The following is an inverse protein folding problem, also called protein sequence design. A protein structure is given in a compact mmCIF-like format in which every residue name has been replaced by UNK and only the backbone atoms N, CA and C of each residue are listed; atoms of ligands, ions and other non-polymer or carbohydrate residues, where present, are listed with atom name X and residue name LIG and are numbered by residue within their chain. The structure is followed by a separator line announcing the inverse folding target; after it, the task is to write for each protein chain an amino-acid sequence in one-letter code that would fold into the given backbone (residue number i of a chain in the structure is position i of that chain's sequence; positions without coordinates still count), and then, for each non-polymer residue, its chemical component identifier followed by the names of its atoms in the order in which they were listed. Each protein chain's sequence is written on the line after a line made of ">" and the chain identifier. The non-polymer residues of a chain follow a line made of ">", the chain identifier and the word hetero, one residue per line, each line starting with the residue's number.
data_IF_100687959039
#
_entry.id   IF_100687959039
#
_cell.length_a   1.000
_cell.length_b   1.000
_cell.length_c   1.000
_cell.angle_alpha   90.00
_cell.angle_beta   90.00
_cell.angle_gamma   90.00
#
_symmetry.space_group_name_H-M   'P 1'
#
loop_
_entity.id
_entity.type
_entity.pdbx_description
1 polymer ?
#
# COMPACT_ATOMS: atom_id res chain seq x y z
N UNK A 1 8.13 27.21 15.84
CA UNK A 1 6.51 25.66 15.21
C UNK A 1 5.50 26.89 15.04
N UNK A 2 5.16 28.09 15.85
CA UNK A 2 3.70 28.94 15.46
C UNK A 2 4.87 29.96 14.74
N UNK A 3 5.19 29.82 13.09
CA UNK A 3 5.66 31.15 12.72
C UNK A 3 4.30 31.39 12.87
N UNK A 4 3.80 33.12 12.35
CA UNK A 4 2.47 33.48 12.28
C UNK A 4 1.61 33.64 10.66
N UNK A 5 2.98 33.40 9.86
CA UNK A 5 2.61 33.00 8.28
C UNK A 5 2.61 31.23 7.72
N UNK A 6 2.74 30.53 8.91
CA UNK A 6 2.50 28.98 8.89
C UNK A 6 3.70 28.98 8.34
N UNK A 7 3.92 27.26 8.00
CA UNK A 7 5.26 26.81 6.80
C UNK A 7 5.09 26.98 5.87
N UNK A 8 6.23 27.16 5.00
CA UNK A 8 5.92 27.42 3.27
C UNK A 8 5.14 26.15 2.67
N UNK A 9 4.37 26.75 2.93
CA UNK A 9 2.97 24.80 1.85
C UNK A 9 2.70 23.91 2.69
N UNK A 10 2.65 24.81 4.01
CA UNK A 10 1.24 24.14 5.08
C UNK A 10 0.32 24.19 5.03
N UNK A 11 -0.85 23.42 5.08
CA UNK A 11 -2.19 23.34 5.07
C UNK A 11 -3.21 24.07 5.40
N UNK A 12 -2.75 25.55 5.88
CA UNK A 12 -3.91 26.38 6.38
C UNK A 12 -3.17 27.64 5.59
N UNK A 13 -2.99 27.56 4.46
CA UNK A 13 -2.50 28.96 3.79
C UNK A 13 -3.50 28.57 2.68
N UNK A 14 -3.79 30.29 2.41
CA UNK A 14 -4.60 30.88 1.00
C UNK A 14 -3.51 30.63 -0.20
N UNK A 15 -4.73 29.84 -0.61
CA UNK A 15 -3.88 29.48 -2.81
C UNK A 15 -4.66 30.64 -3.64
N UNK A 16 -3.64 31.50 -3.91
CA UNK A 16 -4.14 32.71 -4.58
C UNK A 16 -3.84 31.63 -6.13
N UNK A 17 -4.75 31.39 -7.14
CA UNK A 17 -4.84 30.73 -8.04
C UNK A 17 -4.23 31.46 -9.28
N UNK A 18 -4.15 33.07 -9.58
CA UNK A 18 -4.43 33.81 -10.35
C UNK A 18 -2.76 34.23 -10.01
N UNK A 19 -1.90 34.29 -9.58
CA UNK A 19 -0.68 35.19 -9.61
C UNK A 19 0.40 33.72 -9.31
N UNK A 20 1.46 34.11 -10.51
CA UNK A 20 2.14 32.55 -10.64
C UNK A 20 2.67 32.01 -8.86
N UNK A 21 2.49 30.91 -8.75
CA UNK A 21 2.89 30.54 -7.77
C UNK A 21 4.13 30.05 -6.98
N UNK A 22 5.27 30.60 -8.18
CA UNK A 22 6.91 30.57 -7.80
C UNK A 22 6.91 32.05 -6.64
N UNK A 23 5.92 33.14 -7.45
CA UNK A 23 6.49 34.52 -7.25
C UNK A 23 5.51 34.74 -5.69
N UNK A 24 4.76 34.18 -5.55
CA UNK A 24 3.88 34.00 -4.15
C UNK A 24 4.74 33.03 -3.60
N UNK A 25 5.31 32.68 -3.33
CA UNK A 25 6.08 31.47 -2.95
C UNK A 25 7.55 32.14 -2.09
N UNK A 26 8.01 32.76 -3.10
CA UNK A 26 9.37 33.90 -3.03
C UNK A 26 9.33 34.67 -1.96
N UNK A 27 7.70 35.50 -2.12
CA UNK A 27 7.35 36.51 -1.63
C UNK A 27 7.32 36.28 0.28
N UNK A 28 6.93 34.71 0.26
CA UNK A 28 6.61 34.43 1.81
C UNK A 28 7.14 34.14 2.44
N UNK A 29 8.79 33.47 1.18
CA UNK A 29 9.93 32.46 1.63
C UNK A 29 10.97 34.76 2.14
N UNK A 30 10.69 35.57 1.45
CA UNK A 30 11.10 36.54 1.93
C UNK A 30 10.22 37.36 3.56
N UNK A 31 9.16 37.34 3.17
CA UNK A 31 8.30 38.09 4.43
C UNK A 31 8.56 36.49 5.80
N UNK A 32 8.62 35.71 5.52
CA UNK A 32 9.33 34.73 6.80
C UNK A 32 10.47 35.16 7.11
N UNK A 33 11.38 35.30 6.76
CA UNK A 33 13.07 35.88 7.06
C UNK A 33 13.22 36.77 7.34
N UNK A 34 12.59 37.75 6.91
CA UNK A 34 12.17 39.43 7.14
C UNK A 34 11.43 39.37 8.62
N UNK A 35 10.54 38.85 8.87
CA UNK A 35 9.90 38.47 10.31
C UNK A 35 10.53 37.90 11.56
N UNK A 36 11.43 36.85 10.83
CA UNK A 36 12.22 36.05 11.71
C UNK A 36 13.55 36.65 12.18
N UNK A 37 14.27 37.84 10.81
CA UNK A 37 15.27 38.81 11.42
C UNK A 37 14.55 40.06 12.23
N UNK A 38 13.89 40.56 12.26
CA UNK A 38 12.64 41.65 13.36
C UNK A 38 12.47 40.88 14.58
N UNK A 39 12.41 39.72 14.98
CA UNK A 39 12.52 38.80 15.70
C UNK A 39 13.45 38.97 16.73
N UNK A 40 13.23 39.56 18.07
CA UNK A 40 14.57 39.78 18.94
C UNK A 40 14.58 38.21 19.68
N UNK A 41 13.65 37.51 20.01
CA UNK A 41 14.07 35.84 19.91
C UNK A 41 13.61 35.02 19.43
N UNK A 42 14.80 34.86 18.60
CA UNK A 42 14.64 33.56 17.67
C UNK A 42 15.26 32.51 17.81
N UNK A 43 16.06 31.94 18.62
CA UNK A 43 16.12 30.74 19.15
C UNK A 43 15.39 30.40 20.38
N UNK A 44 15.08 28.76 20.45
CA UNK A 44 14.31 27.99 21.55
C UNK A 44 15.11 28.68 22.97
N UNK A 45 16.48 27.77 22.69
CA UNK A 45 17.12 27.76 23.91
C UNK A 45 17.53 29.62 24.85
N UNK A 46 17.37 30.11 23.99
CA UNK A 46 16.85 31.62 24.35
C UNK A 46 15.60 32.00 25.18
N UNK A 47 14.71 31.41 25.01
CA UNK A 47 13.51 31.56 25.56
C UNK A 47 13.05 32.19 26.97
N UNK A 48 12.85 33.09 27.44
CA UNK A 48 12.86 33.21 28.95
C UNK A 48 12.08 32.33 29.31
N UNK A 49 10.74 31.85 29.06
CA UNK A 49 9.84 30.46 29.58
C UNK A 49 10.40 29.25 29.35
N UNK A 50 11.11 29.60 28.81
CA UNK A 50 11.91 27.96 28.51
C UNK A 50 13.02 27.97 29.49
N UNK A 51 13.81 28.96 29.43
CA UNK A 51 15.10 28.97 30.49
C UNK A 51 13.99 29.00 31.59
N UNK A 52 13.27 29.92 31.96
CA UNK A 52 12.75 29.62 33.59
C UNK A 52 12.24 28.32 34.07
N UNK A 53 11.77 27.56 32.61
CA UNK A 53 11.34 26.14 32.82
C UNK A 53 12.22 25.55 33.28
N UNK A 54 13.36 25.08 32.59
CA UNK A 54 14.39 24.53 32.56
C UNK A 54 14.89 24.84 34.10
N UNK A 55 15.07 26.18 34.71
CA UNK A 55 16.20 26.36 36.02
C UNK A 55 14.97 26.08 37.27
N UNK A 56 13.88 26.40 37.20
CA UNK A 56 12.74 25.92 37.87
C UNK A 56 12.15 24.42 38.08
N UNK A 57 12.11 24.08 37.25
CA UNK A 57 11.67 22.49 36.94
C UNK A 57 12.42 21.50 36.49
N UNK A 58 12.68 21.57 35.28
CA UNK A 58 13.48 20.99 34.79
C UNK A 58 15.24 20.39 35.46
N UNK A 59 15.56 21.56 36.01
CA UNK A 59 16.85 21.72 36.15
C UNK A 59 17.76 22.05 34.92
N UNK A 60 18.86 21.04 34.42
CA UNK A 60 19.61 21.66 33.26
C UNK A 60 19.13 20.96 32.07
N UNK A 61 19.34 20.90 30.65
CA UNK A 61 19.33 20.09 29.68
C UNK A 61 19.54 19.34 29.73
N UNK A 62 18.89 17.73 29.18
CA UNK A 62 19.33 16.11 29.76
C UNK A 62 19.57 16.09 30.80
N UNK A 63 18.61 16.66 31.71
CA UNK A 63 19.22 16.10 33.28
C UNK A 63 17.89 14.99 32.96
N UNK A 64 17.88 13.89 34.22
CA UNK A 64 17.58 12.77 34.04
C UNK A 64 15.93 13.08 34.58
N UNK A 65 15.58 14.40 35.28
CA UNK A 65 13.80 14.61 35.08
C UNK A 65 13.59 15.16 33.92
N UNK A 66 14.26 15.58 32.72
CA UNK A 66 13.89 16.20 31.64
C UNK A 66 13.76 15.21 30.51
N UNK A 67 15.02 13.83 31.04
CA UNK A 67 14.86 12.68 30.12
C UNK A 67 13.41 11.97 30.45
N UNK A 68 13.14 11.96 31.58
CA UNK A 68 11.86 11.10 32.23
C UNK A 68 10.26 11.50 32.20
N UNK A 69 10.21 12.89 31.46
CA UNK A 69 9.31 13.70 31.36
C UNK A 69 8.90 13.82 30.05
N UNK A 70 10.17 14.13 29.28
CA UNK A 70 10.20 14.64 27.86
C UNK A 70 10.25 13.12 27.02
N UNK A 71 10.62 12.37 27.07
CA UNK A 71 10.56 11.34 26.88
C UNK A 71 9.71 10.38 27.12
N UNK A 72 8.74 9.46 26.31
CA UNK A 72 7.94 8.29 26.41
C UNK A 72 8.82 7.09 26.39
N UNK A 73 8.57 6.14 27.01
CA UNK A 73 9.03 4.70 27.10
C UNK A 73 7.31 4.43 26.12
N UNK A 74 8.14 3.31 25.27
CA UNK A 74 6.64 2.56 24.65
C UNK A 74 6.89 1.26 25.50
N UNK A 75 5.70 0.85 26.25
CA UNK A 75 4.89 -0.27 27.05
C UNK A 75 4.20 -1.01 26.06
N UNK A 76 4.61 -2.25 25.32
CA UNK A 76 4.20 -3.27 24.82
C UNK A 76 2.75 -3.57 25.96
N UNK A 77 1.33 -3.44 24.87
CA UNK A 77 0.19 -3.58 25.44
C UNK A 77 -0.33 -5.11 24.79
N UNK A 78 0.68 -5.40 24.03
CA UNK A 78 -0.07 -6.62 22.94
C UNK A 78 -0.83 -7.73 23.72
N UNK A 79 0.15 -8.22 25.40
CA UNK A 79 -0.94 -9.16 25.88
C UNK A 79 -2.47 -8.43 26.46
N UNK A 80 -2.57 -7.26 26.90
CA UNK A 80 -4.19 -6.67 27.23
C UNK A 80 -5.12 -7.18 26.01
N UNK A 81 -4.71 -7.26 24.74
CA UNK A 81 -5.26 -7.38 23.57
C UNK A 81 -6.02 -9.22 23.50
N UNK A 82 -5.06 -9.84 24.79
CA UNK A 82 -5.55 -11.31 24.72
C UNK A 82 -6.50 -12.04 25.84
N UNK A 83 -6.86 -11.27 26.67
CA UNK A 83 -7.53 -11.66 27.70
C UNK A 83 -9.15 -11.76 27.79
N UNK A 84 -9.10 -10.79 27.03
CA UNK A 84 -11.12 -11.17 26.53
C UNK A 84 -11.33 -12.00 25.60
N UNK A 85 -11.57 -12.69 25.32
CA UNK A 85 -12.87 -14.04 24.41
C UNK A 85 -12.20 -15.41 24.06
N UNK A 86 -11.95 -15.93 25.07
CA UNK A 86 -11.21 -17.58 24.72
C UNK A 86 -12.32 -18.16 26.36
N UNK A 87 -13.28 -18.30 25.82
CA UNK A 87 -14.42 -19.30 26.69
C UNK A 87 -15.31 -19.86 25.40
N UNK A 88 -15.16 -20.56 24.79
CA UNK A 88 -15.75 -22.22 23.73
C UNK A 88 -15.63 -21.54 23.01
N UNK A 89 -14.56 -22.63 21.98
CA UNK A 89 -15.39 -23.25 21.01
C UNK A 89 -14.25 -24.37 20.90
N UNK A 90 -14.42 -25.89 20.33
CA UNK A 90 -13.29 -26.96 20.83
C UNK A 90 -13.25 -27.19 19.09
N UNK A 91 -12.24 -27.63 18.97
CA UNK A 91 -12.03 -29.23 17.69
C UNK A 91 -12.69 -29.35 17.03
N UNK A 92 -12.08 -29.57 15.63
CA UNK A 92 -11.15 -30.50 15.35
C UNK A 92 -11.17 -30.34 13.44
N UNK A 93 -9.66 -30.53 13.25
CA UNK A 93 -9.61 -30.60 12.15
C UNK A 93 -8.66 -30.16 11.12
N UNK A 94 -7.82 -29.60 10.60
CA UNK A 94 -6.96 -30.25 9.45
C UNK A 94 -5.54 -30.85 9.97
N UNK A 95 -5.05 -31.59 10.18
CA UNK A 95 -3.29 -31.89 10.06
C UNK A 95 -3.16 -32.15 8.39
N UNK A 96 -2.31 -30.87 8.20
CA UNK A 96 -1.61 -30.83 6.69
C UNK A 96 -0.58 -31.77 7.28
N UNK A 97 0.22 -32.52 6.71
CA UNK A 97 1.16 -33.32 7.17
C UNK A 97 2.44 -32.64 6.34
N UNK A 98 3.29 -32.10 7.09
CA UNK A 98 4.26 -31.11 6.16
C UNK A 98 5.68 -31.97 6.41
N UNK A 99 5.70 -33.06 5.62
CA UNK A 99 6.79 -33.68 5.66
C UNK A 99 8.24 -33.18 5.15
N UNK A 100 9.12 -33.64 6.38
CA UNK A 100 10.86 -33.26 5.83
C UNK A 100 11.36 -33.35 5.08
N UNK A 101 11.83 -33.01 4.01
CA UNK A 101 13.15 -33.85 3.16
C UNK A 101 14.09 -33.19 3.28
N UNK A 102 15.57 -34.70 3.16
CA UNK A 102 16.77 -34.64 3.37
C UNK A 102 17.31 -34.68 1.83
N UNK A 103 18.60 -34.38 1.43
CA UNK A 103 19.20 -34.53 0.07
C UNK A 103 20.48 -35.06 0.56
N UNK A 104 20.46 -36.16 -0.28
CA UNK A 104 21.98 -36.77 -0.49
C UNK A 104 23.12 -36.26 -1.06
N UNK A 105 24.35 -35.58 -0.47
CA UNK A 105 25.18 -34.59 -0.92
C UNK A 105 26.09 -35.03 -2.18
N UNK A 106 26.35 -36.62 -2.05
CA UNK A 106 26.99 -36.88 -2.95
C UNK A 106 25.98 -37.44 -4.69
N UNK A 107 24.87 -37.61 -4.79
CA UNK A 107 24.07 -37.89 -5.70
C UNK A 107 22.71 -37.08 -5.89
N UNK A 108 22.66 -36.69 -4.76
CA UNK A 108 21.32 -35.90 -4.84
C UNK A 108 19.80 -36.41 -4.72
N UNK A 109 20.07 -38.19 -3.99
CA UNK A 109 18.80 -38.58 -3.89
C UNK A 109 18.18 -37.69 -2.32
N UNK A 110 16.79 -37.58 -2.73
CA UNK A 110 15.93 -36.88 -1.55
C UNK A 110 14.91 -38.25 -1.06
N UNK A 111 15.68 -38.15 0.21
CA UNK A 111 14.11 -38.52 0.94
C UNK A 111 13.38 -37.91 1.97
N UNK A 112 11.83 -38.61 1.56
CA UNK A 112 10.78 -37.73 2.37
C UNK A 112 10.16 -38.66 3.64
N UNK A 113 10.68 -37.18 5.41
CA UNK A 113 10.46 -38.22 6.43
C UNK A 113 10.36 -36.99 7.38
N UNK A 114 9.95 -37.26 8.40
CA UNK A 114 9.86 -36.35 9.65
C UNK A 114 11.14 -36.46 10.08
N UNK A 115 12.36 -37.71 10.21
CA UNK A 115 13.59 -38.01 10.52
C UNK A 115 14.06 -38.77 9.54
N UNK A 116 15.57 -38.37 9.38
CA UNK A 116 16.34 -39.35 8.68
C UNK A 116 16.77 -40.26 9.29
N UNK A 117 16.75 -41.77 9.51
CA UNK A 117 16.98 -42.93 10.18
C UNK A 117 18.44 -42.71 10.40
N UNK A 118 19.17 -43.17 11.44
CA UNK A 118 20.65 -43.06 11.08
C UNK A 118 21.63 -43.68 10.27
N UNK A 119 20.71 -45.38 10.31
CA UNK A 119 20.96 -46.61 9.74
C UNK A 119 20.26 -46.20 8.20
N UNK A 120 19.99 -45.10 7.94
CA UNK A 120 19.28 -45.08 6.10
C UNK A 120 20.77 -44.94 5.17
N UNK A 121 20.78 -46.11 4.53
CA UNK A 121 21.47 -45.97 2.77
C UNK A 121 21.08 -45.42 1.93
N UNK A 122 21.69 -44.75 1.10
CA UNK A 122 21.68 -43.86 0.55
C UNK A 122 21.09 -44.96 -0.76
N UNK A 123 19.49 -45.38 -1.77
CA UNK A 123 19.59 -46.16 -2.35
C UNK A 123 20.54 -45.65 -4.17
N UNK A 124 20.53 -44.84 -4.25
CA UNK A 124 21.59 -44.45 -5.73
C UNK A 124 23.06 -44.61 -5.25
N UNK A 125 23.71 -44.14 -4.60
CA UNK A 125 25.04 -44.20 -4.15
C UNK A 125 25.47 -44.85 -2.80
N UNK A 126 24.78 -45.99 -2.43
CA UNK A 126 25.33 -46.14 -1.12
C UNK A 126 25.76 -45.84 0.37
N UNK A 127 25.46 -44.41 0.07
CA UNK A 127 26.54 -43.75 1.04
C UNK A 127 25.44 -43.47 2.52
N UNK A 128 26.04 -43.64 3.34
CA UNK A 128 25.59 -43.44 5.16
C UNK A 128 24.38 -42.22 5.34
N UNK A 129 23.51 -42.15 6.16
CA UNK A 129 22.69 -40.75 6.19
C UNK A 129 23.49 -39.88 7.05
N UNK A 130 24.60 -39.85 6.97
CA UNK A 130 25.76 -39.15 7.30
C UNK A 130 26.36 -38.12 6.51
N UNK A 131 25.75 -38.53 5.08
CA UNK A 131 26.04 -38.20 3.92
C UNK A 131 24.64 -37.27 3.34
N UNK A 132 23.50 -37.18 3.87
CA UNK A 132 22.26 -36.31 3.95
C UNK A 132 22.73 -35.04 4.42
N UNK A 133 21.74 -34.09 4.19
CA UNK A 133 21.81 -32.83 4.71
C UNK A 133 20.00 -32.23 4.35
N UNK A 134 19.46 -31.69 5.55
CA UNK A 134 18.36 -31.17 5.59
C UNK A 134 17.90 -29.96 4.22
N UNK A 135 17.01 -29.94 3.73
CA UNK A 135 16.75 -29.22 2.50
C UNK A 135 15.94 -28.02 4.01
N UNK A 136 16.15 -27.00 4.00
CA UNK A 136 15.87 -26.34 4.68
C UNK A 136 15.39 -25.74 3.49
N UNK A 137 14.01 -25.56 3.97
CA UNK A 137 12.76 -24.76 2.69
C UNK A 137 13.18 -23.24 3.00
N UNK A 138 14.45 -23.01 1.81
CA UNK A 138 14.03 -21.24 1.26
C UNK A 138 13.11 -20.86 0.68
N UNK A 139 11.84 -20.23 1.25
CA UNK A 139 10.68 -19.86 0.67
C UNK A 139 10.84 -19.30 -0.19
N UNK A 140 10.15 -19.79 -1.88
CA UNK A 140 9.80 -19.89 -3.30
C UNK A 140 10.24 -18.45 -3.24
N UNK A 141 10.84 -18.06 -3.86
CA UNK A 141 10.72 -16.37 -4.14
C UNK A 141 9.46 -16.36 -4.57
N UNK A 142 8.97 -15.09 -3.92
CA UNK A 142 7.55 -15.26 -4.61
C UNK A 142 6.12 -15.47 -2.98
N UNK A 143 7.13 -16.14 -2.17
CA UNK A 143 6.29 -15.85 -0.36
C UNK A 143 6.72 -15.11 0.53
N UNK A 144 5.92 -13.93 1.05
CA UNK A 144 6.31 -13.27 2.35
C UNK A 144 6.98 -14.06 3.18
N UNK A 145 7.93 -12.86 3.85
CA UNK A 145 8.46 -13.65 5.19
C UNK A 145 8.12 -14.13 6.21
N UNK A 146 6.53 -14.19 6.33
CA UNK A 146 5.81 -14.20 7.31
C UNK A 146 4.79 -15.61 6.89
N UNK A 147 4.95 -16.38 5.60
CA UNK A 147 4.23 -17.00 5.27
C UNK A 147 3.76 -18.59 5.95
N UNK A 148 2.49 -18.37 6.30
CA UNK A 148 1.83 -19.54 7.49
C UNK A 148 2.42 -19.38 8.92
N UNK A 149 2.52 -18.01 9.40
CA UNK A 149 2.70 -17.65 10.70
C UNK A 149 1.39 -17.05 11.27
N UNK A 150 1.37 -16.74 12.03
CA UNK A 150 -0.06 -15.47 12.55
C UNK A 150 0.08 -14.09 12.21
N UNK A 151 1.68 -13.84 12.22
CA UNK A 151 1.82 -12.67 11.97
C UNK A 151 1.27 -12.12 10.02
N UNK A 152 1.25 -13.09 9.08
CA UNK A 152 0.80 -13.08 7.67
C UNK A 152 -0.64 -12.75 8.12
N UNK A 153 -1.10 -13.20 8.37
CA UNK A 153 -2.96 -13.58 9.30
C UNK A 153 -3.37 -12.34 9.44
N UNK A 154 -2.34 -11.47 10.81
CA UNK A 154 -2.55 -10.48 11.12
C UNK A 154 -2.27 -9.33 9.94
N UNK A 155 -1.13 -9.21 9.01
CA UNK A 155 -0.92 -8.47 8.41
C UNK A 155 -2.15 -8.29 7.45
N UNK A 156 -2.68 -9.52 6.91
CA UNK A 156 -3.82 -9.65 5.85
C UNK A 156 -4.75 -9.02 6.57
N UNK A 157 -5.49 -8.81 7.64
CA UNK A 157 -6.49 -8.61 8.57
C UNK A 157 -5.99 -7.02 8.46
N UNK A 158 -5.15 -6.35 8.66
CA UNK A 158 -4.63 -5.15 9.31
C UNK A 158 -4.44 -4.49 7.27
N UNK A 159 -4.33 -5.26 6.67
CA UNK A 159 -4.60 -4.72 5.15
C UNK A 159 -5.92 -4.38 4.76
N UNK A 160 -6.75 -5.53 5.25
CA UNK A 160 -8.26 -5.75 5.13
C UNK A 160 -9.08 -4.02 5.75
N UNK A 161 -8.89 -4.21 7.05
CA UNK A 161 -9.30 -2.90 7.74
C UNK A 161 -8.73 -2.03 7.27
N UNK A 162 -7.64 -1.47 7.14
CA UNK A 162 -7.11 -0.18 6.33
C UNK A 162 -8.05 0.07 5.60
N UNK A 163 -7.71 -0.70 4.10
CA UNK A 163 -8.92 -0.62 3.00
C UNK A 163 -9.94 -0.64 3.36
N UNK A 164 -10.97 -0.96 4.22
CA UNK A 164 -12.10 -0.84 4.45
C UNK A 164 -12.12 0.54 5.60
N UNK A 165 -11.43 0.96 6.11
CA UNK A 165 -11.54 2.49 6.71
C UNK A 165 -11.33 3.24 5.78
N UNK A 166 -10.58 3.12 4.69
CA UNK A 166 -10.10 4.31 3.65
C UNK A 166 -11.32 4.69 3.32
N UNK A 167 -12.56 3.83 2.59
CA UNK A 167 -13.67 3.47 1.93
C UNK A 167 -14.60 3.58 2.30
N UNK A 168 -15.07 3.50 3.80
CA UNK A 168 -15.69 4.05 4.78
C UNK A 168 -15.47 5.86 5.07
N UNK A 169 -14.36 5.91 5.22
CA UNK A 169 -14.22 7.63 5.73
C UNK A 169 -14.35 8.29 4.48
N UNK A 170 -13.71 8.00 3.06
CA UNK A 170 -14.50 8.48 1.83
C UNK A 170 -15.79 8.81 2.13
N UNK A 171 -16.66 7.69 1.67
CA UNK A 171 -18.10 7.69 1.90
C UNK A 171 -18.94 8.80 2.82
N UNK A 172 -18.41 8.64 3.99
CA UNK A 172 -18.38 9.60 5.45
C UNK A 172 -18.47 11.43 4.84
N UNK A 173 -16.92 11.45 4.33
CA UNK A 173 -16.86 12.68 3.43
C UNK A 173 -17.78 13.39 2.68
N UNK A 174 -18.46 12.54 1.71
CA UNK A 174 -20.06 12.90 0.94
C UNK A 174 -21.03 13.31 1.95
N UNK A 175 -21.47 12.47 2.63
CA UNK A 175 -22.33 12.89 3.68
C UNK A 175 -22.06 13.85 4.41
N UNK A 176 -20.71 14.13 4.98
CA UNK A 176 -20.26 15.66 5.55
C UNK A 176 -20.45 17.22 4.59
N UNK A 177 -20.14 16.44 3.47
CA UNK A 177 -20.19 17.71 2.59
C UNK A 177 -22.10 18.22 2.09
N UNK A 178 -22.37 16.75 1.83
CA UNK A 178 -23.67 17.62 1.98
C UNK A 178 -24.64 17.80 3.19
N UNK A 179 -24.04 18.00 4.24
CA UNK A 179 -24.64 18.23 5.00
C UNK A 179 -23.89 20.01 5.36
N UNK A 180 -23.31 20.17 4.57
CA UNK A 180 -22.44 21.79 4.47
C UNK A 180 -21.41 21.33 5.60
N UNK A 181 -21.05 20.75 5.84
CA UNK A 181 -19.98 20.36 7.21
C UNK A 181 -18.21 19.97 6.48
N UNK A 182 -17.72 21.31 5.22
CA UNK A 182 -16.63 20.62 4.82
C UNK A 182 -15.60 20.62 5.43
N UNK A 183 -14.90 21.53 6.80
CA UNK A 183 -14.26 21.00 7.15
C UNK A 183 -13.87 19.37 7.44
N UNK A 184 -14.91 19.10 8.24
CA UNK A 184 -15.64 17.26 8.31
C UNK A 184 -14.83 16.73 7.28
N UNK A 185 -15.78 16.90 6.08
CA UNK A 185 -15.08 16.28 5.12
C UNK A 185 -13.92 15.93 4.70
N UNK A 186 -13.39 17.16 4.60
CA UNK A 186 -11.56 17.28 4.63
C UNK A 186 -10.97 16.54 5.52
N UNK A 187 -11.15 16.47 6.45
CA UNK A 187 -10.63 15.98 7.93
C UNK A 187 -11.01 14.33 7.64
N UNK A 188 -12.24 14.06 7.16
CA UNK A 188 -12.75 12.20 6.77
C UNK A 188 -11.29 12.00 5.22
N UNK A 189 -11.32 13.11 4.59
CA UNK A 189 -10.40 12.47 3.50
C UNK A 189 -9.12 12.46 3.67
N UNK A 190 -8.46 13.52 4.66
CA UNK A 190 -7.15 13.28 5.33
C UNK A 190 -7.21 11.58 5.93
N UNK A 191 -8.19 11.91 6.41
CA UNK A 191 -7.54 10.33 7.29
C UNK A 191 -7.89 9.64 6.33
N UNK A 192 -8.88 8.70 5.43
CA UNK A 192 -9.23 8.04 4.39
C UNK A 192 -7.33 7.95 3.55
N UNK A 193 -6.84 8.98 3.21
CA UNK A 193 -5.56 8.82 2.70
C UNK A 193 -4.28 8.47 3.54
N UNK A 194 -4.15 8.86 4.57
CA UNK A 194 -3.71 8.23 6.20
C UNK A 194 -4.05 6.46 5.86
N UNK A 195 -5.18 6.30 5.85
CA UNK A 195 -5.20 4.79 5.92
C UNK A 195 -4.94 4.02 5.02
N UNK A 196 -4.78 4.64 3.55
CA UNK A 196 -4.27 4.53 2.25
C UNK A 196 -2.91 4.20 2.64
N UNK A 197 -2.16 4.78 2.96
CA UNK A 197 -0.61 4.86 3.59
C UNK A 197 -0.50 3.31 4.29
N UNK A 198 -1.16 3.23 5.78
CA UNK A 198 -1.09 2.04 6.40
C UNK A 198 -1.39 1.18 5.60
N UNK A 199 -2.56 1.04 4.94
CA UNK A 199 -2.64 -0.40 3.93
C UNK A 199 -1.58 -0.58 2.88
N UNK A 200 -1.03 0.32 2.27
CA UNK A 200 0.56 0.29 1.95
C UNK A 200 1.68 -0.49 2.32
N UNK A 201 1.60 0.19 3.64
CA UNK A 201 2.69 -0.42 4.01
C UNK A 201 2.69 -1.91 4.50
N UNK A 202 1.37 -2.33 5.14
CA UNK A 202 1.43 -3.73 5.50
C UNK A 202 0.73 -4.69 3.90
N UNK A 203 0.77 -4.34 3.16
CA UNK A 203 0.58 -4.65 1.96
C UNK A 203 1.66 -5.26 0.84
N UNK A 204 2.77 -3.87 1.35
CA UNK A 204 4.22 -3.95 1.07
C UNK A 204 5.03 -5.31 1.78
N UNK A 205 5.19 -4.88 3.65
CA UNK A 205 5.33 -6.71 3.81
C UNK A 205 4.98 -7.84 3.46
N UNK A 206 4.00 -8.08 2.87
CA UNK A 206 3.07 -9.47 2.64
C UNK A 206 4.23 -9.68 0.97
N UNK A 207 5.00 -8.64 0.29
CA UNK A 207 5.54 -8.92 -0.94
C UNK A 207 4.43 -8.54 -1.65
N UNK A 208 3.75 -7.67 -1.71
CA UNK A 208 2.24 -7.87 -2.48
C UNK A 208 2.16 -6.39 -3.67
N UNK A 209 3.27 -5.62 -3.41
CA UNK A 209 3.52 -4.62 -4.83
C UNK A 209 5.03 -4.91 -5.37
N UNK A 210 4.61 -5.12 -6.64
CA UNK A 210 5.66 -5.68 -7.48
C UNK A 210 6.26 -4.25 -8.67
N UNK A 211 6.48 -4.98 -9.98
CA UNK A 211 6.74 -4.41 -11.40
C UNK A 211 5.16 -3.86 -11.74
N UNK A 212 5.00 -3.18 -12.57
CA UNK A 212 3.75 -2.66 -12.99
C UNK A 212 3.21 -4.14 -13.86
N UNK A 213 4.11 -5.10 -14.07
CA UNK A 213 3.78 -6.33 -15.36
C UNK A 213 3.21 -7.16 -13.94
N UNK A 214 3.68 -7.42 -13.01
CA UNK A 214 3.65 -8.22 -11.92
C UNK A 214 1.83 -7.79 -11.31
N UNK A 215 2.26 -6.51 -10.93
CA UNK A 215 0.85 -6.32 -10.36
C UNK A 215 -0.33 -6.02 -11.50
N UNK A 216 -0.34 -5.57 -13.09
CA UNK A 216 -1.43 -6.27 -13.98
C UNK A 216 -1.55 -7.76 -13.87
N UNK A 217 -0.92 -8.44 -13.39
CA UNK A 217 -1.02 -10.11 -13.93
C UNK A 217 -1.98 -10.41 -12.64
N UNK A 218 -1.33 -9.72 -11.30
CA UNK A 218 -2.28 -9.85 -10.38
C UNK A 218 -3.51 -9.41 -10.04
N UNK A 219 -3.70 -7.83 -10.50
CA UNK A 219 -4.75 -7.73 -11.14
C UNK A 219 -5.77 -8.23 -11.73
N UNK A 220 -5.48 -8.80 -12.64
CA UNK A 220 -6.35 -9.58 -13.98
C UNK A 220 -7.07 -10.81 -13.10
N UNK A 221 -5.66 -11.46 -12.07
CA UNK A 221 -6.20 -12.49 -11.97
C UNK A 221 -7.38 -12.44 -10.44
N UNK A 222 -7.00 -11.21 -10.14
CA UNK A 222 -8.19 -11.04 -8.81
C UNK A 222 -9.57 -10.71 -9.11
N UNK A 223 -8.93 -9.90 -10.69
CA UNK A 223 -10.90 -9.39 -11.44
C UNK A 223 -11.23 -11.22 -11.87
N UNK A 224 -10.52 -11.98 -12.67
CA UNK A 224 -10.90 -13.10 -12.90
C UNK A 224 -11.74 -14.22 -12.04
N UNK A 225 -11.34 -14.30 -10.40
CA UNK A 225 -11.70 -14.96 -9.30
C UNK A 225 -12.89 -14.02 -9.11
N UNK A 226 -13.37 -13.09 -8.89
CA UNK A 226 -14.34 -11.77 -8.57
C UNK A 226 -15.37 -12.35 -9.48
N UNK A 227 -15.33 -12.68 -10.96
CA UNK A 227 -16.11 -12.43 -11.54
C UNK A 227 -16.55 -13.89 -12.15
N UNK A 228 -15.64 -14.80 -12.22
CA UNK A 228 -15.55 -16.46 -12.35
C UNK A 228 -16.11 -16.81 -11.30
N UNK A 229 -15.83 -16.71 -9.80
CA UNK A 229 -16.70 -17.18 -8.66
C UNK A 229 -16.89 -17.08 -7.70
N UNK A 230 -16.28 -15.59 -7.43
CA UNK A 230 -16.80 -14.96 -6.22
C UNK A 230 -18.39 -14.40 -6.28
N UNK A 231 -18.25 -13.62 -6.67
CA UNK A 231 -19.77 -12.96 -7.73
C UNK A 231 -20.57 -13.67 -8.10
N UNK A 232 -20.14 -14.83 -8.42
CA UNK A 232 -21.44 -16.00 -9.17
C UNK A 232 -21.99 -16.83 -7.84
N UNK A 233 -20.69 -17.24 -7.14
CA UNK A 233 -21.62 -18.12 -5.75
C UNK A 233 -22.33 -17.12 -5.23
N UNK A 234 -21.88 -15.61 -4.95
CA UNK A 234 -22.32 -14.37 -3.78
C UNK A 234 -24.24 -14.29 -4.49
N UNK A 235 -24.28 -14.35 -5.95
CA UNK A 235 -25.34 -14.29 -6.57
C UNK A 235 -26.34 -15.58 -6.59
N UNK A 236 -25.70 -16.80 -6.69
CA UNK A 236 -26.47 -17.83 -6.20
C UNK A 236 -26.69 -18.24 -4.79
N UNK A 237 -25.93 -17.87 -4.05
CA UNK A 237 -26.60 -17.84 -2.20
C UNK A 237 -27.26 -16.63 -1.83
N UNK A 238 -27.53 -15.63 -2.83
CA UNK A 238 -28.28 -14.49 -2.47
C UNK A 238 -30.05 -14.79 -2.75
N UNK A 239 -29.86 -15.52 -4.48
CA UNK A 239 -30.96 -15.88 -4.94
C UNK A 239 -32.07 -17.16 -3.86
N UNK A 240 -31.33 -18.15 -3.71
CA UNK A 240 -31.47 -19.09 -2.53
C UNK A 240 -31.83 -18.93 -1.51
N UNK A 241 -31.53 -17.43 -0.71
CA UNK A 241 -32.20 -17.11 0.18
C UNK A 241 -33.30 -15.93 -0.08
N UNK A 242 -33.36 -15.58 -1.29
CA UNK A 242 -34.63 -14.80 -1.45
C UNK A 242 -34.28 -13.29 -1.54
N UNK A 243 -33.22 -13.32 -1.86
CA UNK A 243 -32.83 -11.78 -2.35
C UNK A 243 -32.47 -11.32 -3.44
N UNK A 244 -33.30 -11.83 -4.16
CA UNK A 244 -33.20 -11.21 -5.78
C UNK A 244 -32.71 -10.22 -6.16
N UNK A 245 -33.24 -8.68 -5.69
CA UNK A 245 -32.51 -7.77 -6.39
C UNK A 245 -30.90 -7.62 -6.13
N UNK A 246 -30.54 -8.21 -4.99
CA UNK A 246 -29.01 -8.23 -4.76
C UNK A 246 -28.05 -9.52 -5.31
N UNK A 247 -29.02 -10.39 -5.66
CA UNK A 247 -28.64 -10.83 -6.59
C UNK A 247 -28.23 -10.62 -8.15
N UNK A 248 -29.19 -10.30 -8.44
CA UNK A 248 -28.65 -9.39 -9.93
C UNK A 248 -27.84 -8.32 -9.84
N UNK A 249 -27.92 -7.16 -8.96
CA UNK A 249 -26.93 -6.53 -8.37
C UNK A 249 -25.54 -7.50 -8.39
N UNK A 250 -25.18 -8.72 -7.71
CA UNK A 250 -23.74 -8.98 -8.42
C UNK A 250 -23.87 -9.48 -8.82
N UNK A 251 -24.54 -10.32 -9.80
CA UNK A 251 -24.22 -10.43 -11.19
C UNK A 251 -23.65 -9.87 -12.22
N UNK A 252 -24.53 -8.08 -12.31
CA UNK A 252 -23.95 -7.07 -12.96
C UNK A 252 -23.09 -6.63 -12.63
N UNK A 253 -22.21 -6.63 -11.11
CA UNK A 253 -21.31 -6.46 -10.85
C UNK A 253 -20.10 -7.51 -11.19
N UNK A 254 -20.60 -8.52 -11.46
CA UNK A 254 -19.25 -9.25 -11.77
C UNK A 254 -19.26 -9.59 -13.72
N UNK A 255 -20.50 -8.86 -14.05
CA UNK A 255 -20.01 -8.71 -15.62
C UNK A 255 -19.12 -6.94 -15.54
N UNK A 256 -18.99 -6.33 -14.84
CA UNK A 256 -18.09 -5.53 -14.97
C UNK A 256 -16.88 -5.72 -14.44
N UNK A 257 -16.29 -6.62 -13.22
CA UNK A 257 -15.03 -7.10 -13.33
C UNK A 257 -14.28 -7.94 -14.55
N UNK A 258 -15.00 -8.66 -15.15
CA UNK A 258 -14.64 -8.90 -16.11
C UNK A 258 -13.86 -8.31 -17.24
N UNK A 259 -14.67 -6.90 -17.41
CA UNK A 259 -14.60 -6.18 -18.38
C UNK A 259 -12.97 -5.44 -17.40
N UNK A 260 -12.68 -5.29 -15.91
CA UNK A 260 -11.46 -5.07 -15.61
C UNK A 260 -10.52 -6.05 -16.33
N UNK A 261 -10.02 -7.18 -15.63
CA UNK A 261 -9.53 -8.61 -16.27
C UNK A 261 -9.31 -8.14 -17.41
N UNK A 262 -10.22 -7.81 -18.42
CA UNK A 262 -10.04 -7.43 -20.43
C UNK A 262 -9.10 -6.39 -20.43
N UNK A 263 -9.23 -5.67 -19.56
CA UNK A 263 -8.64 -4.21 -20.07
C UNK A 263 -6.89 -4.15 -18.92
N UNK A 264 -7.17 -5.13 -17.97
CA UNK A 264 -5.90 -5.25 -17.14
C UNK A 264 -5.00 -6.22 -18.44
N UNK A 265 -5.31 -7.20 -18.80
CA UNK A 265 -4.96 -7.97 -19.75
C UNK A 265 -4.26 -6.72 -20.99
N UNK A 266 -5.21 -6.49 -21.55
CA UNK A 266 -4.70 -5.82 -22.37
C UNK A 266 -3.55 -4.80 -22.30
N UNK A 267 -3.71 -4.10 -21.01
CA UNK A 267 -2.52 -3.50 -20.88
C UNK A 267 -1.18 -3.83 -20.47
N UNK A 268 -1.22 -5.36 -19.83
CA UNK A 268 0.18 -6.57 -19.64
C UNK A 268 0.45 -6.96 -20.69
N UNK A 269 -0.29 -7.08 -21.93
CA UNK A 269 0.17 -7.41 -23.15
C UNK A 269 0.78 -6.18 -23.81
N UNK A 270 0.24 -4.79 -24.19
CA UNK A 270 1.26 -3.99 -24.37
C UNK A 270 2.31 -3.59 -23.47
N UNK A 271 2.70 -3.74 -22.63
CA UNK A 271 3.84 -3.57 -21.80
C UNK A 271 4.77 -4.71 -22.22
N UNK A 272 4.28 -5.91 -22.39
CA UNK A 272 5.08 -6.99 -22.66
C UNK A 272 5.74 -6.87 -24.12
N UNK A 273 5.12 -6.44 -25.18
CA UNK A 273 4.95 -6.05 -26.83
C UNK A 273 5.79 -4.71 -27.04
N UNK A 274 5.96 -3.71 -25.89
CA UNK A 274 6.50 -2.52 -26.02
C UNK A 274 5.02 -1.22 -26.86
N UNK A 275 4.12 -1.95 -26.12
CA UNK A 275 3.26 -1.19 -27.65
C UNK A 275 2.57 -0.19 -26.41
N UNK A 276 2.87 0.25 -26.08
CA UNK A 276 2.72 1.33 -24.48
C UNK A 276 2.68 2.79 -25.43
N UNK A 277 3.69 3.04 -26.04
CA UNK A 277 3.78 3.97 -26.74
C UNK A 277 4.35 4.34 -28.13
N UNK A 278 3.72 2.96 -28.60
CA UNK A 278 4.41 2.47 -30.43
C UNK A 278 3.15 1.82 -30.59
N UNK A 279 2.74 1.42 -31.58
CA UNK A 279 1.63 1.16 -32.73
C UNK A 279 2.19 0.66 -34.26
N UNK A 280 1.79 -0.47 -34.26
CA UNK A 280 2.18 -0.88 -35.97
C UNK A 280 1.71 -0.26 -37.36
N UNK A 281 0.43 0.26 -36.65
CA UNK A 281 0.16 1.74 -37.62
C UNK A 281 -0.25 2.62 -37.28
N UNK A 282 -0.33 3.80 -38.11
CA UNK A 282 -0.28 5.05 -37.67
C UNK A 282 -1.10 5.29 -36.62
N UNK A 283 -0.55 6.09 -35.59
CA UNK A 283 -1.70 5.93 -34.49
C UNK A 283 -1.86 7.70 -34.39
N UNK A 284 -2.95 8.14 -33.80
CA UNK A 284 -3.17 9.25 -32.83
C UNK A 284 -3.00 9.43 -31.69
N UNK A 285 -1.95 10.17 -30.72
CA UNK A 285 -1.32 10.22 -29.91
C UNK A 285 -1.87 11.68 -29.55
N UNK A 286 -2.32 11.71 -27.80
CA UNK A 286 -2.70 13.00 -27.10
C UNK A 286 -1.89 12.86 -26.11
N UNK A 287 -1.27 14.46 -25.21
CA UNK A 287 -0.33 14.44 -24.22
C UNK A 287 -1.79 15.12 -23.70
N UNK A 288 -1.51 14.07 -22.19
CA UNK A 288 -2.71 14.31 -20.92
C UNK A 288 -2.51 15.15 -20.20
N UNK A 289 -1.23 16.17 -20.71
CA UNK A 289 -1.40 17.25 -19.63
C UNK A 289 -1.55 19.17 -20.74
N UNK A 290 -1.67 19.17 -22.07
CA UNK A 290 -1.73 20.01 -22.60
C UNK A 290 -2.21 19.71 -23.60
N UNK A 291 -3.18 18.37 -23.97
CA UNK A 291 -3.95 18.55 -25.43
C UNK A 291 -2.79 18.06 -26.39
N UNK A 292 -1.80 18.13 -26.51
CA UNK A 292 -1.06 18.12 -27.83
C UNK A 292 -1.68 17.18 -28.57
N UNK A 293 -1.97 16.97 -29.84
CA UNK A 293 -1.76 15.74 -30.66
C UNK A 293 -1.15 15.32 -31.67
N UNK A 294 -0.31 14.28 -31.40
CA UNK A 294 0.48 13.99 -32.36
C UNK A 294 0.11 12.53 -33.01
N UNK A 295 0.42 12.56 -34.84
CA UNK A 295 0.36 11.74 -35.42
C UNK A 295 1.19 10.93 -36.24
N UNK A 296 1.80 9.61 -35.82
CA UNK A 296 2.77 8.37 -35.78
C UNK A 296 2.14 7.03 -35.46
N UNK A 297 3.55 6.37 -35.32
CA UNK A 297 3.47 4.95 -35.16
C UNK A 297 3.35 4.70 -33.58
N UNK A 298 4.91 6.01 -33.22
CA UNK A 298 5.06 6.45 -31.86
C UNK A 298 4.97 7.73 -31.46
N UNK A 299 4.70 7.45 -29.96
CA UNK A 299 4.44 8.67 -29.21
C UNK A 299 5.86 9.42 -29.58
N UNK A 300 6.13 11.22 -28.63
CA UNK A 300 7.19 11.46 -28.78
C UNK A 300 7.90 11.11 -27.72
N UNK A 301 8.85 10.97 -27.81
CA UNK A 301 9.66 10.85 -26.13
C UNK A 301 9.65 12.17 -25.51
N UNK A 302 9.80 13.58 -25.75
CA UNK A 302 9.14 14.52 -25.22
C UNK A 302 8.18 15.23 -25.78
N UNK A 303 7.06 16.09 -25.34
CA UNK A 303 6.16 16.41 -25.79
C UNK A 303 6.74 18.15 -25.91
N UNK A 304 6.64 18.58 -27.89
CA UNK A 304 6.75 19.48 -28.31
C UNK A 304 6.40 20.68 -27.98
N UNK A 305 5.20 21.27 -26.84
CA UNK A 305 4.34 22.18 -26.64
C UNK A 305 4.55 22.46 -24.77
N UNK A 306 4.62 21.20 -24.49
CA UNK A 306 5.13 21.34 -22.55
C UNK A 306 6.23 20.81 -22.21
N UNK A 307 6.70 20.35 -23.23
CA UNK A 307 8.21 19.53 -22.48
C UNK A 307 8.08 18.72 -21.56
N UNK A 308 6.85 17.89 -21.02
CA UNK A 308 6.66 16.78 -20.35
C UNK A 308 7.32 15.44 -21.41
N UNK A 309 7.50 14.44 -20.46
CA UNK A 309 8.33 12.77 -20.97
C UNK A 309 7.07 11.91 -21.66
N UNK A 310 7.50 11.25 -22.64
CA UNK A 310 6.49 10.45 -23.57
C UNK A 310 5.84 9.60 -22.64
N UNK A 311 5.11 9.41 -21.11
CA UNK A 311 4.83 8.43 -20.48
C UNK A 311 3.23 9.58 -19.63
N UNK A 312 3.25 11.01 -20.22
CA UNK A 312 2.50 10.99 -20.08
C UNK A 312 0.90 11.34 -21.71
N UNK A 313 1.77 10.89 -22.73
CA UNK A 313 0.93 10.53 -23.83
C UNK A 313 -0.41 9.13 -23.57
N UNK A 314 -0.91 9.27 -24.55
CA UNK A 314 -2.09 8.13 -24.64
C UNK A 314 -2.80 8.13 -26.19
N UNK A 315 -3.20 6.88 -26.78
CA UNK A 315 -3.81 6.82 -27.60
C UNK A 315 -5.52 7.74 -27.54
N UNK A 316 -5.51 8.45 -28.67
CA UNK A 316 -6.56 9.62 -28.53
C UNK A 316 -7.86 8.77 -28.37
N UNK A 317 -8.55 9.29 -28.02
CA UNK A 317 -9.93 8.47 -28.07
C UNK A 317 -11.08 9.69 -28.10
N UNK A 318 -12.11 9.36 -29.40
CA UNK A 318 -13.43 10.20 -29.72
C UNK A 318 -14.58 9.89 -28.92
N UNK A 319 -14.82 10.47 -28.28
CA UNK A 319 -16.29 9.72 -27.13
C UNK A 319 -17.32 10.84 -27.00
N UNK A 320 -17.22 11.85 -27.93
CA UNK A 320 -18.03 13.01 -27.86
C UNK A 320 -19.00 12.79 -29.17
#
# INVERSE_FOLDING_TARGET
>A
MACPGGCIGGGGQPRNLEVDADQTRKARIAGLYSRDEQMTLRFSHENPEIKKLYEEFYGTPLSRLAEKMLHTSYISRAEDLTKHGNEQETEERNEENTMTKWKCKICGYIYEGETLPEDFVCPICKQPASSFEKIEEIPAAGTSPYAGTKTEKNLQEAFSGESQARNKYTFFAQVAQREGYEQIAELFLQTARNEQEHARLWYQELGHIGTSKENLLAAAAGENYEWTDMYERMAKDAEEEGFHDLAERFRRVGAIEKRHEERYRQLLENLEKGQVFEKIEETVWECRVCGHIHVGTKAPDVCPVCSYSQSYFEVHKKNY
#
